data_IF_510857409258
#
_entry.id   IF_510857409258
#
_cell.length_a   1.000
_cell.length_b   1.000
_cell.length_c   1.000
_cell.angle_alpha   90.00
_cell.angle_beta   90.00
_cell.angle_gamma   90.00
#
_symmetry.space_group_name_H-M   'P 1'
#
loop_
_entity.id
_entity.type
_entity.pdbx_description
1 polymer ?
#
# COMPACT_ATOMS: atom_id res chain seq x y z
N UNK A 1 10.31 -2.14 -10.72
CA UNK A 1 9.52 -2.39 -9.68
C UNK A 1 8.71 -3.67 -9.47
N UNK A 2 8.73 -4.04 -8.30
CA UNK A 2 7.68 -5.15 -8.41
C UNK A 2 8.32 -6.38 -6.97
N UNK A 3 7.47 -7.00 -6.23
CA UNK A 3 7.33 -7.83 -5.49
C UNK A 3 6.88 -8.86 -4.92
N UNK A 4 7.66 -10.59 -4.24
CA UNK A 4 6.87 -11.50 -4.35
C UNK A 4 6.48 -11.99 -2.99
N UNK A 5 6.64 -10.49 -1.91
CA UNK A 5 6.17 -10.61 -0.81
C UNK A 5 4.82 -10.70 -0.60
N UNK A 6 3.85 -11.71 0.10
CA UNK A 6 2.79 -11.58 0.20
C UNK A 6 1.90 -10.74 0.68
N UNK A 7 3.01 -9.94 2.15
CA UNK A 7 2.27 -9.06 2.50
C UNK A 7 2.27 -8.02 1.61
N UNK A 8 2.93 -7.41 0.83
CA UNK A 8 3.17 -6.30 0.18
C UNK A 8 1.84 -6.17 -1.34
N UNK A 9 1.73 -7.98 -1.36
CA UNK A 9 0.83 -7.86 -2.69
C UNK A 9 -0.47 -7.64 -2.03
N UNK A 10 -0.68 -7.91 -0.68
CA UNK A 10 -1.86 -7.91 0.08
C UNK A 10 -2.28 -6.25 -0.05
N UNK A 11 -1.30 -5.61 0.60
CA UNK A 11 -1.51 -3.99 0.44
C UNK A 11 -1.36 -3.44 -0.43
N UNK A 12 -1.03 -3.99 -1.14
CA UNK A 12 -0.73 -3.17 -3.04
C UNK A 12 -2.29 -3.39 -3.73
N UNK A 13 -2.69 -4.71 -3.26
CA UNK A 13 -4.12 -4.25 -4.19
C UNK A 13 -4.96 -3.54 -3.35
N UNK A 14 -5.00 -3.28 -1.77
CA UNK A 14 -5.91 -2.75 -1.24
C UNK A 14 -5.86 -1.15 -1.32
N UNK A 15 -4.74 -0.72 -1.57
CA UNK A 15 -4.02 0.81 -1.85
C UNK A 15 -4.92 0.75 -3.77
N UNK A 16 -4.77 0.27 -4.54
CA UNK A 16 -5.38 0.03 -5.90
C UNK A 16 -6.98 0.64 -5.77
N UNK A 17 -7.23 0.47 -4.90
CA UNK A 17 -8.67 0.15 -4.35
C UNK A 17 -9.88 1.46 -3.85
N UNK A 18 -8.71 1.59 -2.63
CA UNK A 18 -9.03 3.20 -1.60
C UNK A 18 -7.90 3.27 -0.91
N UNK A 19 -7.67 4.54 -0.42
CA UNK A 19 -6.67 4.69 0.58
C UNK A 19 -6.77 4.21 1.54
N UNK A 20 -5.85 4.06 2.64
CA UNK A 20 -6.37 3.38 4.05
C UNK A 20 -5.44 3.63 5.29
N UNK A 21 -5.61 3.66 6.28
CA UNK A 21 -5.38 3.99 7.69
C UNK A 21 -3.82 3.45 7.58
N UNK A 22 -3.50 3.83 8.40
CA UNK A 22 -2.19 2.48 9.30
C UNK A 22 -2.53 1.52 9.76
N UNK A 23 -3.70 1.26 10.64
CA UNK A 23 -4.42 0.19 11.29
C UNK A 23 -4.54 -0.84 10.20
N UNK A 24 -5.32 0.09 9.34
CA UNK A 24 -5.46 -1.07 8.23
C UNK A 24 -4.49 -1.46 7.48
N UNK A 25 -3.71 -1.24 7.66
CA UNK A 25 -2.70 -1.52 6.34
C UNK A 25 -1.83 -2.51 7.19
N UNK A 26 -1.55 -2.47 8.89
CA UNK A 26 -1.09 -3.32 9.55
C UNK A 26 -1.97 -4.67 9.44
N UNK A 27 -3.08 -4.49 9.53
CA UNK A 27 -4.54 -5.41 9.37
C UNK A 27 -4.01 -6.28 7.99
N UNK A 28 -4.19 -5.34 7.23
CA UNK A 28 -4.30 -6.14 5.59
C UNK A 28 -2.59 -7.04 5.34
N UNK A 29 -1.64 -6.57 5.69
CA UNK A 29 -0.38 -7.12 6.17
C UNK A 29 -0.17 -7.96 6.87
N UNK A 30 -1.33 -8.44 8.05
CA UNK A 30 -1.50 -9.36 9.06
C UNK A 30 0.32 -9.25 9.91
N UNK A 31 0.62 -7.98 10.05
CA UNK A 31 2.16 -7.59 10.78
C UNK A 31 1.66 -6.62 11.43
N UNK A 32 2.52 -5.79 12.32
CA UNK A 32 2.07 -4.84 13.42
C UNK A 32 3.32 -3.99 12.79
N UNK A 33 3.95 -3.56 11.38
CA UNK A 33 4.83 -2.84 11.19
C UNK A 33 4.47 -2.12 9.77
N UNK A 34 2.89 -1.80 9.45
CA UNK A 34 2.54 -1.25 8.44
C UNK A 34 3.32 0.17 7.79
N UNK A 35 4.57 1.10 8.58
CA UNK A 35 4.98 2.34 8.29
C UNK A 35 6.50 1.37 7.58
N UNK A 36 7.13 0.21 7.91
CA UNK A 36 8.32 -0.47 7.68
C UNK A 36 7.60 -0.95 6.15
N UNK A 37 6.65 -1.54 5.70
CA UNK A 37 6.16 -2.45 4.73
C UNK A 37 5.83 -0.84 3.61
N UNK A 38 5.22 0.14 4.00
CA UNK A 38 5.44 1.17 3.38
C UNK A 38 6.58 2.01 2.75
N UNK A 39 7.27 2.01 3.49
CA UNK A 39 9.00 2.40 3.53
C UNK A 39 9.47 1.63 2.29
N UNK A 40 9.63 0.03 2.41
CA UNK A 40 9.65 -0.98 1.62
C UNK A 40 8.79 -0.31 -0.04
N UNK A 41 7.87 -0.31 0.15
CA UNK A 41 7.56 0.06 -1.24
C UNK A 41 7.87 1.49 -1.69
N UNK A 42 8.11 2.33 -0.95
CA UNK A 42 8.89 3.37 -1.60
C UNK A 42 10.25 3.34 -2.12
N UNK A 43 11.22 2.11 -1.39
CA UNK A 43 12.49 1.72 -1.82
C UNK A 43 12.46 0.93 -3.23
N UNK A 44 11.46 0.48 -3.89
CA UNK A 44 10.91 -0.09 -4.76
C UNK A 44 10.59 0.96 -5.92
N UNK A 45 10.51 2.17 -5.87
CA UNK A 45 9.87 3.45 -6.61
C UNK A 45 8.77 3.76 -6.66
N UNK A 46 7.74 3.67 -5.54
CA UNK A 46 6.71 3.89 -5.44
C UNK A 46 6.54 5.10 -4.74
N UNK A 47 5.88 6.13 -4.55
CA UNK A 47 5.79 7.48 -4.13
C UNK A 47 5.06 6.78 -2.60
N UNK A 48 3.59 6.10 -2.91
CA UNK A 48 2.42 5.67 -1.44
C UNK A 48 2.83 6.78 -0.57
N UNK A 49 2.31 8.01 -0.89
CA UNK A 49 1.86 9.04 0.16
C UNK A 49 1.14 8.22 1.69
N UNK A 50 1.39 9.70 2.54
CA UNK A 50 0.77 9.05 3.79
C UNK A 50 0.34 10.87 3.82
N UNK A 51 -0.98 11.30 3.66
CA UNK A 51 -1.60 12.44 3.84
C UNK A 51 -2.35 12.33 5.78
N UNK A 52 -2.49 13.42 6.18
CA UNK A 52 -3.26 13.37 7.79
C UNK A 52 -4.30 13.83 7.48
N UNK A 53 -6.01 13.13 8.04
CA UNK A 53 -6.72 13.90 8.46
C UNK A 53 -7.52 13.55 9.58
N UNK A 54 -7.84 14.29 10.29
CA UNK A 54 -8.77 14.41 11.27
C UNK A 54 -9.46 13.43 11.71
N UNK A 55 -9.90 12.88 12.89
CA UNK A 55 -10.51 12.07 13.42
C UNK A 55 -10.40 12.38 15.24
N UNK A 56 -11.84 11.44 15.89
CA UNK A 56 -11.52 11.67 17.31
C UNK A 56 -11.36 10.65 18.03
N UNK A 57 -10.11 10.29 18.62
CA UNK A 57 -9.65 9.40 19.56
C UNK A 57 -10.29 8.97 20.61
N UNK A 58 -9.71 7.71 21.32
CA UNK A 58 -10.97 6.92 22.36
C UNK A 58 -10.92 7.83 23.44
N UNK A 59 -10.92 9.28 23.48
CA UNK A 59 -10.62 10.09 25.00
C UNK A 59 -11.45 11.82 24.39
N UNK A 60 -11.87 11.36 23.18
CA UNK A 60 -12.74 12.28 22.56
C UNK A 60 -12.09 14.06 22.24
N UNK A 61 -10.75 13.55 21.98
CA UNK A 61 -9.89 14.33 21.55
C UNK A 61 -9.48 14.47 20.04
N UNK A 62 -9.65 15.78 19.20
CA UNK A 62 -9.09 15.72 17.77
C UNK A 62 -7.70 15.18 17.40
N UNK A 63 -7.43 14.06 16.71
CA UNK A 63 -5.93 13.56 16.78
C UNK A 63 -6.16 13.82 14.85
N UNK A 64 -4.51 13.81 14.39
CA UNK A 64 -4.48 13.42 12.98
C UNK A 64 -3.94 12.10 12.88
N UNK A 65 -4.84 10.82 12.06
CA UNK A 65 -4.34 9.56 11.78
C UNK A 65 -4.27 10.01 10.41
N UNK A 66 -3.14 9.22 9.66
CA UNK A 66 -2.00 8.72 8.71
C UNK A 66 -3.12 8.12 7.92
N UNK A 67 -2.79 8.72 6.72
CA UNK A 67 -4.12 7.71 5.54
C UNK A 67 -3.26 7.07 4.74
N UNK A 68 -2.87 6.41 3.84
CA UNK A 68 -1.80 6.02 2.75
C UNK A 68 -2.52 5.96 1.94
N UNK A 69 -2.14 6.34 0.14
CA UNK A 69 -2.60 6.35 -0.70
C UNK A 69 -1.87 6.08 -2.32
N UNK A 70 -1.82 5.13 -2.94
CA UNK A 70 -1.02 5.73 -4.55
C UNK A 70 -1.48 6.49 -5.00
N UNK A 71 -1.15 7.44 -5.58
CA UNK A 71 -0.55 8.77 -6.70
C UNK A 71 -1.07 7.74 -8.09
N UNK A 72 -1.80 8.85 -9.04
CA UNK A 72 -1.74 8.03 -10.14
C UNK A 72 -0.60 7.68 -11.00
N UNK A 73 0.81 8.35 -10.75
CA UNK A 73 2.06 7.39 -11.24
C UNK A 73 2.34 6.28 -10.62
N UNK A 74 2.25 6.01 -9.05
CA UNK A 74 1.78 4.67 -8.08
C UNK A 74 0.78 3.52 -9.18
N UNK A 75 -0.03 4.39 -9.42
CA UNK A 75 -1.37 3.09 -10.07
C UNK A 75 -0.74 2.70 -11.55
N UNK A 76 -0.35 3.81 -12.15
CA UNK A 76 0.11 3.02 -13.37
C UNK A 76 1.82 2.13 -13.06
N UNK A 77 2.26 2.63 -12.46
CA UNK A 77 3.12 1.73 -12.68
C UNK A 77 3.22 0.11 -11.65
N UNK A 78 1.86 0.15 -11.18
CA UNK A 78 1.78 -1.32 -10.24
C UNK A 78 1.26 -2.36 -11.63
N UNK A 79 0.39 -1.20 -12.12
CA UNK A 79 -0.55 -1.83 -13.27
C UNK A 79 -0.43 -2.33 -14.22
N UNK A 80 1.05 -1.39 -14.72
CA UNK A 80 2.18 -1.96 -15.88
C UNK A 80 3.09 -3.38 -15.13
N UNK A 81 3.43 -3.46 -14.13
CA UNK A 81 4.28 -4.14 -13.20
C UNK A 81 3.02 -6.10 -13.15
N UNK A 82 1.79 -5.43 -13.06
CA UNK A 82 0.91 -6.53 -12.61
C UNK A 82 0.82 -7.31 -14.06
N UNK A 83 0.85 -6.53 -15.39
CA UNK A 83 0.79 -7.02 -16.57
C UNK A 83 1.95 -7.79 -16.86
N UNK A 84 3.14 -7.47 -16.41
CA UNK A 84 4.18 -7.76 -17.03
C UNK A 84 4.12 -9.16 -16.02
N UNK A 85 4.30 -9.07 -14.95
CA UNK A 85 3.68 -10.42 -14.01
C UNK A 85 2.90 -11.35 -14.45
N UNK A 86 1.72 -11.20 -14.82
CA UNK A 86 0.88 -11.89 -15.98
C UNK A 86 1.44 -12.80 -16.97
N UNK A 87 1.75 -12.07 -17.93
CA UNK A 87 2.42 -12.65 -19.21
C UNK A 87 3.67 -13.56 -18.80
N UNK A 88 4.53 -13.47 -17.64
CA UNK A 88 5.06 -14.20 -17.35
C UNK A 88 4.97 -15.50 -16.98
N UNK A 89 3.77 -15.58 -16.00
CA UNK A 89 3.05 -16.36 -15.53
C UNK A 89 2.50 -17.35 -16.80
N UNK A 90 2.17 -16.96 -17.85
CA UNK A 90 1.45 -17.77 -18.80
C UNK A 90 2.44 -18.12 -19.67
N UNK A 91 3.49 -17.57 -20.24
CA UNK A 91 4.46 -17.99 -21.08
C UNK A 91 5.40 -18.77 -20.40
N UNK A 92 5.13 -19.14 -19.15
CA UNK A 92 6.18 -20.37 -18.37
C UNK A 92 5.02 -21.53 -18.62
N UNK A 93 4.40 -21.87 -18.81
CA UNK A 93 3.33 -22.61 -18.96
C UNK A 93 2.98 -23.59 -20.28
#
# INVERSE_FOLDING_TARGET
MGTENPRHLRVIMALLVSPRTREAIDRIAGASNGPELMAELRRRGLEAPCSKTPCIDRDGYEVKRGIYHFTDRDKRLIRAWLKRRDRQRKGGR
#
